data_IF_509857650291
#
_entry.id   IF_509857650291
#
_cell.length_a   1.000
_cell.length_b   1.000
_cell.length_c   1.000
_cell.angle_alpha   90.00
_cell.angle_beta   90.00
_cell.angle_gamma   90.00
#
_symmetry.space_group_name_H-M   'P 1'
#
loop_
_entity.id
_entity.type
_entity.pdbx_description
1 polymer ?
#
# COMPACT_ATOMS: atom_id res chain seq x y z
N UNK A 1 -8.94 18.24 -3.12
CA UNK A 1 -8.69 18.37 -2.34
C UNK A 1 -6.88 18.19 -1.04
N UNK A 2 -6.56 18.93 -0.96
CA UNK A 2 -5.24 18.02 -0.38
C UNK A 2 -5.15 18.91 1.06
N UNK A 3 -5.21 18.09 2.57
CA UNK A 3 -5.65 18.61 3.46
C UNK A 3 -4.32 18.68 3.98
N UNK A 4 -4.55 19.20 5.51
CA UNK A 4 -2.90 19.58 6.31
C UNK A 4 -2.58 17.95 6.44
N UNK A 5 -2.96 16.92 6.75
CA UNK A 5 -2.44 15.92 6.93
C UNK A 5 -1.85 15.26 5.85
N UNK A 6 -0.11 14.97 6.48
CA UNK A 6 0.44 14.54 5.20
C UNK A 6 1.42 13.23 6.14
N UNK A 7 1.77 12.68 5.39
CA UNK A 7 2.81 11.58 5.74
C UNK A 7 3.41 11.22 4.51
N UNK A 8 5.02 10.50 5.13
CA UNK A 8 5.91 10.17 3.89
C UNK A 8 5.91 9.01 3.54
N UNK A 9 6.50 8.58 2.65
CA UNK A 9 6.57 6.74 2.09
C UNK A 9 6.91 5.91 3.45
N UNK A 10 8.15 6.53 4.51
CA UNK A 10 8.53 5.16 5.10
C UNK A 10 7.62 5.19 6.30
N UNK A 11 7.42 6.43 6.56
CA UNK A 11 6.20 6.06 8.11
C UNK A 11 5.24 5.53 7.17
N UNK A 12 4.57 5.32 6.26
CA UNK A 12 3.58 4.30 5.76
C UNK A 12 3.73 3.29 5.96
N UNK A 13 5.18 2.86 5.38
CA UNK A 13 5.44 1.25 5.57
C UNK A 13 5.89 1.12 7.41
N UNK A 14 6.26 1.97 8.05
CA UNK A 14 6.09 1.82 10.01
C UNK A 14 4.58 1.70 10.22
N UNK A 15 4.13 2.27 9.43
CA UNK A 15 2.30 2.24 9.66
C UNK A 15 1.82 0.98 10.07
N UNK A 16 2.11 0.42 8.60
CA UNK A 16 1.74 -0.99 7.89
C UNK A 16 2.35 -1.68 9.20
N UNK A 17 3.96 -1.82 9.63
CA UNK A 17 4.26 -2.85 10.21
C UNK A 17 3.57 -3.01 11.21
N UNK A 18 3.21 -1.71 12.17
CA UNK A 18 2.62 -1.77 13.30
C UNK A 18 1.28 -2.22 13.00
N UNK A 19 0.55 -1.80 11.97
CA UNK A 19 -0.85 -2.67 12.19
C UNK A 19 -0.39 -4.07 12.10
N UNK A 20 0.13 -4.44 11.20
CA UNK A 20 0.63 -5.65 10.88
C UNK A 20 0.99 -6.64 12.34
N UNK A 21 2.07 -6.22 12.67
CA UNK A 21 2.44 -6.55 14.76
C UNK A 21 1.32 -6.76 15.77
N UNK A 22 0.01 -5.74 15.42
CA UNK A 22 -0.62 -4.48 16.16
C UNK A 22 0.00 -4.06 17.47
N UNK A 23 0.80 -3.20 17.03
CA UNK A 23 1.42 -2.72 18.29
C UNK A 23 0.69 -1.09 19.09
N UNK A 24 -0.34 -0.63 18.26
CA UNK A 24 -1.29 -0.26 18.42
C UNK A 24 -1.94 -0.85 19.87
N UNK A 25 -1.93 -2.01 20.07
CA UNK A 25 -3.22 -2.82 21.04
C UNK A 25 -4.32 -2.77 20.97
N UNK A 26 -4.79 -2.52 19.69
CA UNK A 26 -6.38 -2.77 19.41
C UNK A 26 -6.71 -4.17 19.65
N UNK A 27 -7.98 -4.08 19.74
CA UNK A 27 -8.53 -5.50 19.69
C UNK A 27 -8.24 -6.26 18.72
N UNK A 28 -8.08 -7.85 18.23
CA UNK A 28 -7.65 -8.88 17.27
C UNK A 28 -8.62 -8.29 16.10
N UNK A 29 -9.73 -8.61 16.62
CA UNK A 29 -11.24 -8.12 15.34
C UNK A 29 -10.74 -7.31 14.59
N UNK A 30 -10.82 -6.03 15.28
CA UNK A 30 -10.60 -4.76 14.19
C UNK A 30 -8.95 -4.85 13.55
N UNK A 31 -8.40 -5.54 13.86
CA UNK A 31 -6.59 -5.50 12.86
C UNK A 31 -7.33 -6.56 12.06
N UNK A 32 -7.93 -7.49 11.55
CA UNK A 32 -8.17 -8.44 10.86
C UNK A 32 -9.40 -8.11 10.42
N UNK A 33 -10.34 -7.16 10.82
CA UNK A 33 -11.61 -6.74 9.69
C UNK A 33 -10.52 -5.44 8.70
N UNK A 34 -9.54 -4.80 9.15
CA UNK A 34 -8.60 -3.76 8.35
C UNK A 34 -7.66 -4.84 7.75
N UNK A 35 -7.18 -6.02 7.92
CA UNK A 35 -6.78 -6.83 6.98
C UNK A 35 -6.79 -7.11 5.98
N UNK A 36 -8.11 -7.93 6.39
CA UNK A 36 -9.21 -8.52 5.56
C UNK A 36 -9.88 -7.27 4.17
N UNK A 37 -9.95 -5.97 5.02
CA UNK A 37 -10.73 -5.13 3.80
C UNK A 37 -9.37 -4.67 2.60
N UNK A 38 -7.91 -4.81 3.22
CA UNK A 38 -7.23 -4.48 2.39
C UNK A 38 -6.81 -5.54 1.76
N UNK A 39 -7.16 -6.98 1.95
CA UNK A 39 -6.79 -8.38 1.05
C UNK A 39 -7.07 -7.60 -0.04
N UNK A 40 -6.13 -8.32 -1.79
CA UNK A 40 -6.48 -8.15 -2.80
C UNK A 40 -6.76 -9.64 -3.46
N UNK A 41 -5.45 -10.42 -3.52
CA UNK A 41 -5.47 -11.76 -3.45
C UNK A 41 -4.70 -12.56 -2.96
N UNK A 42 -5.08 -14.07 -3.38
CA UNK A 42 -4.12 -14.64 -2.55
C UNK A 42 -3.41 -15.67 -3.53
N UNK A 43 -2.18 -15.69 -3.82
CA UNK A 43 -1.23 -17.24 -4.77
C UNK A 43 -0.92 -18.45 -3.77
N UNK A 44 -0.19 -19.18 -4.85
CA UNK A 44 1.07 -20.12 -4.50
C UNK A 44 2.14 -19.06 -3.53
N UNK A 45 1.80 -18.22 -3.84
CA UNK A 45 3.44 -17.59 -3.80
C UNK A 45 3.26 -16.44 -2.32
N UNK A 46 1.85 -16.56 -1.92
CA UNK A 46 1.73 -15.83 -0.49
C UNK A 46 0.05 -14.97 -0.74
N UNK A 47 -0.10 -14.07 -0.09
CA UNK A 47 -1.21 -13.12 0.57
C UNK A 47 -0.73 -11.77 0.06
N UNK A 48 -2.00 -11.16 -0.81
CA UNK A 48 -1.40 -9.69 -0.74
C UNK A 48 -2.43 -8.97 -0.59
N UNK A 49 -1.83 -8.07 0.20
CA UNK A 49 -2.42 -6.78 0.77
C UNK A 49 -2.53 -5.25 0.39
N UNK A 50 -3.18 -4.68 0.00
CA UNK A 50 -2.79 -3.02 -0.64
C UNK A 50 -4.33 -2.36 -0.94
N UNK A 51 -3.94 -1.30 -0.81
CA UNK A 51 -4.62 0.25 -0.52
C UNK A 51 -4.07 1.69 -2.01
N UNK A 52 -5.31 1.54 -3.10
CA UNK A 52 -4.62 3.08 -3.48
C UNK A 52 -5.19 3.96 -2.99
N UNK A 53 -4.48 5.09 -3.33
CA UNK A 53 -4.91 6.60 -3.21
C UNK A 53 -4.70 7.34 -4.55
N UNK A 54 -4.90 8.55 -4.55
CA UNK A 54 -5.49 9.62 -5.82
C UNK A 54 -5.96 10.80 -5.51
N UNK A 55 -4.78 11.42 -5.15
CA UNK A 55 -4.73 13.44 -4.29
C UNK A 55 -5.29 13.96 -5.87
N UNK A 56 -6.45 14.76 -6.16
CA UNK A 56 -6.59 15.47 -7.28
C UNK A 56 -6.96 17.09 -6.49
N UNK A 57 -6.20 18.05 -7.44
CA UNK A 57 -6.04 19.14 -7.19
C UNK A 57 -6.31 20.13 -8.41
N UNK A 58 -7.46 20.96 -8.53
CA UNK A 58 -8.07 21.53 -9.89
C UNK A 58 -8.60 20.87 -10.55
N UNK A 59 -9.37 19.32 -10.39
CA UNK A 59 -9.25 18.16 -11.40
C UNK A 59 -8.24 17.65 -12.39
N UNK A 60 -7.22 17.51 -11.66
CA UNK A 60 -6.01 17.05 -11.72
C UNK A 60 -5.76 15.79 -10.76
N UNK A 61 -5.31 14.38 -11.20
CA UNK A 61 -4.63 13.93 -10.58
C UNK A 61 -3.37 13.94 -10.71
N UNK A 62 -2.33 14.54 -9.57
CA UNK A 62 -1.76 14.94 -9.02
C UNK A 62 -0.77 14.37 -7.98
N UNK A 63 -1.05 13.11 -7.43
CA UNK A 63 -0.24 12.49 -6.47
C UNK A 63 -1.03 11.34 -5.98
N UNK A 64 -0.20 10.19 -6.24
CA UNK A 64 -1.06 8.68 -6.73
C UNK A 64 -0.18 7.85 -5.71
N UNK A 65 -0.92 7.36 -4.84
CA UNK A 65 -0.30 6.42 -3.64
C UNK A 65 -0.73 4.55 -4.21
N UNK A 66 -0.29 3.52 -3.93
CA UNK A 66 -0.18 2.81 -3.54
C UNK A 66 0.65 2.26 -2.54
N UNK A 67 -0.20 1.31 -1.24
CA UNK A 67 0.72 0.98 -0.28
C UNK A 67 0.40 -0.45 0.35
N UNK A 68 1.01 -1.46 0.54
CA UNK A 68 0.67 -2.83 1.06
C UNK A 68 1.65 -3.61 1.97
N UNK A 69 1.54 -4.90 1.71
CA UNK A 69 2.16 -5.84 2.45
C UNK A 69 1.66 -7.27 1.70
N UNK A 70 3.28 -7.70 1.40
CA UNK A 70 3.23 -9.68 0.93
C UNK A 70 3.20 -10.39 2.05
N UNK A 71 2.76 -11.12 2.84
CA UNK A 71 2.82 -12.65 2.93
C UNK A 71 3.61 -13.56 2.43
N UNK A 72 4.62 -14.19 2.12
CA UNK A 72 5.33 -15.20 1.81
C UNK A 72 5.23 -15.94 2.64
N UNK A 73 5.76 -17.48 2.30
CA UNK A 73 6.31 -18.41 2.85
C UNK A 73 7.46 -18.07 4.01
N UNK A 74 8.13 -17.00 3.34
CA UNK A 74 9.30 -17.09 4.06
C UNK A 74 10.03 -15.58 4.93
N UNK A 75 8.92 -14.35 4.47
CA UNK A 75 9.30 -12.98 4.70
C UNK A 75 7.99 -12.86 4.46
N UNK A 76 7.91 -11.19 5.47
CA UNK A 76 6.99 -10.36 5.17
C UNK A 76 7.46 -9.15 4.54
N UNK A 77 6.72 -8.40 2.99
CA UNK A 77 7.47 -7.24 2.59
C UNK A 77 6.73 -6.32 2.43
N UNK A 78 6.48 -5.38 3.31
CA UNK A 78 6.01 -3.80 3.22
C UNK A 78 6.62 -3.31 1.92
N UNK A 79 5.73 -2.55 1.50
CA UNK A 79 5.70 -1.53 0.59
C UNK A 79 4.98 -0.34 0.21
N UNK A 80 5.56 0.95 -0.40
CA UNK A 80 4.92 2.14 -0.20
C UNK A 80 5.59 2.34 -1.78
N UNK A 81 4.78 2.82 -2.51
CA UNK A 81 5.17 3.80 -3.83
C UNK A 81 4.19 4.94 -3.98
N UNK A 82 4.48 6.01 -3.98
CA UNK A 82 3.94 6.88 -4.09
C UNK A 82 4.87 8.03 -5.30
N UNK A 83 3.65 8.65 -6.68
CA UNK A 83 4.12 9.63 -7.15
C UNK A 83 3.22 10.45 -7.46
N UNK A 84 4.09 11.81 -8.09
CA UNK A 84 3.39 12.97 -8.42
C UNK A 84 4.04 12.96 -9.41
N UNK A 85 2.90 14.04 -10.56
CA UNK A 85 3.66 14.90 -11.64
C UNK A 85 2.16 15.62 -11.27
N UNK A 86 2.49 16.60 -12.38
CA UNK A 86 1.39 17.59 -13.04
C UNK A 86 -0.03 17.27 -13.19
N UNK A 87 -0.13 15.77 -13.79
CA UNK A 87 -1.44 15.17 -13.88
C UNK A 87 -0.99 13.76 -14.64
N UNK A 88 -2.62 12.88 -14.01
CA UNK A 88 -2.36 11.50 -14.01
C UNK A 88 -1.18 10.28 -12.93
N UNK A 89 -1.19 11.52 -11.94
CA UNK A 89 -0.42 10.56 -10.63
C UNK A 89 -1.73 10.15 -9.86
N UNK A 90 -1.94 8.48 -10.90
CA UNK A 90 -3.27 7.77 -9.73
C UNK A 90 -2.44 6.79 -9.09
N UNK A 91 -3.38 6.36 -8.14
CA UNK A 91 -2.98 5.30 -7.32
C UNK A 91 -3.19 4.12 -8.23
N UNK A 92 -3.33 3.58 -9.25
CA UNK A 92 -3.81 2.86 -10.71
C UNK A 92 -1.94 2.59 -11.27
N UNK A 93 -1.84 4.15 -11.36
CA UNK A 93 -0.60 4.17 -12.30
C UNK A 93 0.79 4.04 -10.83
N UNK A 94 0.12 4.40 -9.66
CA UNK A 94 1.63 3.97 -8.32
C UNK A 94 1.70 1.76 -8.10
N UNK A 95 0.08 2.07 -8.58
CA UNK A 95 0.08 -0.25 -8.26
C UNK A 95 0.76 -0.45 -9.59
N UNK A 96 0.62 -0.03 -10.94
CA UNK A 96 1.56 -0.54 -11.99
C UNK A 96 2.91 -0.80 -11.57
N UNK A 97 3.45 0.77 -11.31
CA UNK A 97 4.70 0.39 -11.13
C UNK A 97 5.01 -0.37 -9.77
N UNK A 98 4.29 -0.39 -8.80
CA UNK A 98 4.63 -1.09 -8.09
C UNK A 98 4.64 -2.72 -7.78
N UNK A 99 3.64 -3.76 -8.94
CA UNK A 99 3.63 -4.79 -9.28
C UNK A 99 4.56 -4.88 -9.89
N UNK A 100 5.25 -4.09 -11.25
CA UNK A 100 6.37 -4.21 -11.91
C UNK A 100 7.69 -4.15 -10.94
N UNK A 101 7.86 -3.63 -10.15
CA UNK A 101 8.86 -3.71 -9.25
C UNK A 101 8.89 -4.94 -8.48
N UNK A 102 8.21 -5.42 -7.81
CA UNK A 102 7.54 -6.82 -6.68
C UNK A 102 7.98 -8.02 -7.79
N UNK A 103 7.38 -7.62 -9.10
CA UNK A 103 7.88 -8.95 -10.15
C UNK A 103 9.44 -8.78 -10.35
N UNK A 104 9.96 -7.61 -10.65
CA UNK A 104 11.29 -7.64 -10.86
C UNK A 104 11.99 -8.30 -9.68
N UNK A 105 12.21 -7.96 -8.69
CA UNK A 105 12.23 -8.52 -7.23
C UNK A 105 12.18 -10.16 -7.33
N UNK A 106 11.20 -10.54 -7.79
CA UNK A 106 10.83 -12.16 -7.56
C UNK A 106 10.10 -12.32 -6.16
N UNK A 107 8.92 -10.81 -6.06
CA UNK A 107 8.59 -11.22 -4.71
C UNK A 107 6.78 -11.50 -5.00
N UNK A 108 6.57 -11.14 -6.36
CA UNK A 108 5.14 -10.77 -6.29
C UNK A 108 5.02 -11.19 -7.83
N UNK A 109 4.45 -12.23 -8.59
CA UNK A 109 3.73 -12.53 -9.31
C UNK A 109 2.71 -12.62 -9.81
#
# INVERSE_FOLDING_TARGET
MQSSLKISSVEQVELLENLYRNNFNFTPANIHAVKNSIHLTASENGEFYGKTGTGRVNGQDINGWFIGFIESQNNTYFFSTNIQSEQRATGSKASDIALSILSDLNIWK
#
